data_IF_662774069651
#
_entry.id   IF_662774069651
#
_cell.length_a   1.000
_cell.length_b   1.000
_cell.length_c   1.000
_cell.angle_alpha   90.00
_cell.angle_beta   90.00
_cell.angle_gamma   90.00
#
_symmetry.space_group_name_H-M   'P 1'
#
loop_
_entity.id
_entity.type
_entity.pdbx_description
1 polymer ?
#
# COMPACT_ATOMS: atom_id res chain seq x y z
N UNK A 1 -8.81 -12.66 24.06
CA UNK A 1 -9.15 -13.11 22.99
C UNK A 1 -9.37 -11.85 22.18
N UNK A 2 -8.40 -11.44 21.13
CA UNK A 2 -8.12 -9.90 20.59
C UNK A 2 -8.99 -10.01 19.65
N UNK A 3 -10.18 -9.65 19.14
CA UNK A 3 -11.16 -9.42 18.10
C UNK A 3 -10.56 -9.11 16.48
N UNK A 4 -10.39 -9.98 16.06
CA UNK A 4 -10.05 -9.66 14.48
C UNK A 4 -10.69 -8.49 14.26
N UNK A 5 -10.07 -7.27 13.81
CA UNK A 5 -10.66 -5.91 13.06
C UNK A 5 -11.10 -6.37 11.56
N UNK A 6 -12.31 -6.44 11.51
CA UNK A 6 -13.13 -6.65 10.29
C UNK A 6 -12.25 -5.61 9.12
N UNK A 7 -12.26 -6.03 7.80
CA UNK A 7 -11.20 -5.76 6.86
C UNK A 7 -12.46 -4.66 6.20
N UNK A 8 -11.44 -3.20 6.62
CA UNK A 8 -12.74 -1.92 6.08
C UNK A 8 -12.59 -1.95 4.72
N UNK A 9 -14.01 -2.00 4.65
CA UNK A 9 -14.81 -1.71 3.45
C UNK A 9 -14.14 -0.71 2.44
N UNK A 10 -13.59 -0.83 1.32
CA UNK A 10 -13.03 0.36 0.52
C UNK A 10 -14.38 1.45 0.57
N UNK A 11 -13.74 2.94 0.85
CA UNK A 11 -14.81 3.77 0.76
C UNK A 11 -15.61 4.19 -0.45
N UNK A 12 -17.16 4.00 -0.84
CA UNK A 12 -17.81 4.10 -1.81
C UNK A 12 -17.37 5.29 -2.21
N UNK A 13 -17.08 6.61 -1.73
CA UNK A 13 -16.70 7.74 -2.24
C UNK A 13 -15.06 7.92 -2.47
N UNK A 14 -15.00 8.87 -3.24
CA UNK A 14 -13.27 9.23 -3.25
C UNK A 14 -13.60 10.84 -2.33
N UNK A 15 -12.51 10.78 -1.54
CA UNK A 15 -12.08 12.14 -0.72
C UNK A 15 -11.65 13.54 -1.44
N UNK A 16 -12.79 14.36 -1.59
CA UNK A 16 -12.01 15.65 -2.06
C UNK A 16 -10.79 16.12 -1.54
N UNK A 17 -9.99 16.98 -2.22
CA UNK A 17 -8.94 17.50 -1.93
C UNK A 17 -8.96 18.41 -0.58
N UNK A 18 -10.07 19.32 -0.72
CA UNK A 18 -10.19 20.32 0.01
C UNK A 18 -10.95 20.03 1.54
N UNK A 19 -10.98 18.49 1.64
CA UNK A 19 -11.62 17.54 2.75
C UNK A 19 -10.16 17.17 3.90
N UNK A 20 -8.99 17.47 2.80
CA UNK A 20 -7.94 16.35 3.57
C UNK A 20 -7.16 17.71 4.39
N UNK A 21 -6.46 17.48 5.56
CA UNK A 21 -5.36 18.50 5.49
C UNK A 21 -3.99 17.58 6.00
N UNK A 22 -3.02 18.83 6.10
CA UNK A 22 -1.56 18.08 6.34
C UNK A 22 -1.53 17.56 7.70
N UNK A 23 -1.20 15.85 7.92
CA UNK A 23 -0.93 15.55 9.45
C UNK A 23 -1.98 14.62 9.42
N UNK A 24 -3.10 14.52 8.63
CA UNK A 24 -4.56 13.47 8.69
C UNK A 24 -3.20 12.09 8.71
N UNK A 25 -4.11 10.97 9.48
CA UNK A 25 -3.85 9.88 9.01
C UNK A 25 -4.96 9.21 8.59
N UNK A 26 -3.73 8.51 7.42
CA UNK A 26 -4.60 7.45 6.50
C UNK A 26 -4.85 6.31 7.33
N UNK A 27 -6.11 5.77 7.17
CA UNK A 27 -7.02 4.60 7.77
C UNK A 27 -5.72 3.13 8.01
N UNK A 28 -5.84 2.80 8.52
CA UNK A 28 -4.59 1.56 8.88
C UNK A 28 -5.49 0.50 8.14
N UNK A 29 -4.38 -0.17 7.32
CA UNK A 29 -4.53 -1.26 6.88
C UNK A 29 -3.79 -2.69 7.81
N UNK A 30 -4.52 -3.70 7.60
CA UNK A 30 -4.07 -4.97 8.09
C UNK A 30 -4.83 -5.94 7.15
N UNK A 31 -2.92 -6.85 6.96
CA UNK A 31 -3.00 -7.52 5.77
C UNK A 31 -2.89 -9.29 6.35
N UNK A 32 -4.01 -10.22 6.52
CA UNK A 32 -3.22 -10.91 6.73
C UNK A 32 -2.38 -12.08 5.76
N UNK A 33 -1.03 -12.02 6.09
CA UNK A 33 -0.11 -12.81 4.71
C UNK A 33 -0.55 -14.31 5.27
N UNK A 34 -1.18 -14.92 4.04
CA UNK A 34 -1.06 -16.20 3.44
C UNK A 34 0.45 -17.17 2.96
N UNK A 35 0.30 -18.03 2.88
CA UNK A 35 1.24 -19.17 1.65
C UNK A 35 0.90 -18.79 0.36
N UNK A 36 -1.00 -18.74 0.12
CA UNK A 36 -1.34 -18.62 -1.08
C UNK A 36 -1.42 -17.12 -1.48
N UNK A 37 -1.88 -16.21 -0.83
CA UNK A 37 -1.56 -14.85 -1.13
C UNK A 37 0.07 -14.38 -1.94
N UNK A 38 1.18 -14.80 -1.19
CA UNK A 38 2.62 -14.97 -1.54
C UNK A 38 2.73 -15.15 -2.39
N UNK A 39 2.14 -17.02 -3.06
CA UNK A 39 2.34 -17.52 -4.61
C UNK A 39 1.39 -17.24 -5.49
N UNK A 40 0.39 -16.63 -4.90
CA UNK A 40 -0.57 -16.35 -5.79
C UNK A 40 0.00 -14.32 -6.40
N UNK A 41 0.50 -13.56 -5.71
CA UNK A 41 0.65 -12.15 -6.25
C UNK A 41 2.07 -12.31 -7.00
N UNK A 42 3.49 -13.34 -6.48
CA UNK A 42 4.37 -13.79 -7.07
C UNK A 42 3.79 -14.26 -9.07
N UNK A 43 2.94 -15.31 -8.98
CA UNK A 43 2.55 -15.54 -10.42
C UNK A 43 1.75 -14.58 -10.97
N UNK A 44 0.38 -13.91 -10.20
CA UNK A 44 0.11 -12.74 -10.89
C UNK A 44 0.85 -11.28 -11.39
N UNK A 45 2.01 -11.30 -10.56
CA UNK A 45 3.06 -10.32 -11.29
C UNK A 45 3.96 -10.88 -11.92
N UNK A 46 4.12 -12.23 -12.74
CA UNK A 46 4.61 -13.10 -13.07
C UNK A 46 6.05 -13.10 -13.15
N UNK A 47 6.68 -12.83 -11.72
CA UNK A 47 7.79 -13.29 -11.06
C UNK A 47 8.18 -14.90 -10.46
N UNK A 48 9.00 -15.46 -11.20
CA UNK A 48 8.74 -16.74 -11.37
C UNK A 48 9.94 -17.17 -10.39
N UNK A 49 10.48 -16.59 -9.43
CA UNK A 49 11.63 -16.49 -8.94
C UNK A 49 11.35 -17.65 -7.53
N UNK A 50 12.00 -18.54 -7.80
CA UNK A 50 11.32 -20.17 -6.71
C UNK A 50 11.16 -19.33 -4.92
N UNK A 51 11.94 -18.77 -4.72
CA UNK A 51 12.10 -18.19 -3.61
C UNK A 51 10.70 -17.32 -3.05
N UNK A 52 9.86 -17.43 -3.65
CA UNK A 52 8.16 -16.66 -3.66
C UNK A 52 7.39 -17.84 -3.36
N UNK A 53 7.70 -19.68 -4.13
CA UNK A 53 6.84 -20.12 -4.17
C UNK A 53 7.10 -21.75 -4.03
N UNK A 54 8.17 -21.93 -3.69
CA UNK A 54 8.71 -23.06 -3.80
C UNK A 54 9.59 -22.57 -1.69
N UNK A 55 9.17 -23.57 -0.82
CA UNK A 55 9.85 -23.44 0.34
C UNK A 55 10.96 -24.08 0.18
N UNK A 56 11.42 -25.10 0.05
CA UNK A 56 12.19 -25.96 -0.17
C UNK A 56 13.59 -25.47 -1.30
N UNK A 57 13.41 -24.68 -1.45
CA UNK A 57 14.08 -23.71 -2.41
C UNK A 57 14.51 -22.73 -1.40
N UNK A 58 13.72 -21.82 -0.92
CA UNK A 58 13.58 -20.59 -0.26
C UNK A 58 14.78 -21.23 0.85
N UNK A 59 14.79 -22.01 1.47
CA UNK A 59 15.29 -22.82 2.31
C UNK A 59 16.83 -22.78 2.23
N UNK A 60 17.19 -23.75 0.75
CA UNK A 60 18.08 -24.01 0.44
C UNK A 60 19.50 -22.13 0.41
N UNK A 61 18.44 -21.54 -0.15
CA UNK A 61 18.99 -19.85 -0.33
C UNK A 61 19.37 -19.09 0.93
N UNK A 62 19.00 -20.24 1.96
CA UNK A 62 19.24 -19.45 3.35
C UNK A 62 17.82 -18.89 4.01
N UNK A 63 17.09 -18.46 3.20
CA UNK A 63 15.44 -18.17 4.04
C UNK A 63 14.46 -18.87 4.60
N UNK A 64 13.86 -18.57 6.02
CA UNK A 64 13.80 -19.85 6.55
C UNK A 64 12.30 -20.14 6.13
N UNK A 65 11.72 -19.35 5.27
CA UNK A 65 10.44 -19.98 4.87
C UNK A 65 10.50 -19.06 2.75
N UNK A 66 9.29 -19.04 2.43
CA UNK A 66 8.96 -18.20 0.95
C UNK A 66 8.24 -16.61 1.53
N UNK A 67 8.94 -16.22 0.98
CA UNK A 67 8.60 -14.85 1.28
C UNK A 67 8.19 -14.15 -0.17
N UNK A 68 6.89 -13.06 0.30
CA UNK A 68 6.40 -12.17 -0.72
C UNK A 68 7.56 -11.11 -1.87
N UNK A 69 6.89 -11.33 -2.97
CA UNK A 69 8.46 -9.99 -3.75
C UNK A 69 7.28 -9.08 -3.79
N UNK A 70 8.87 -7.93 -4.55
CA UNK A 70 8.54 -6.84 -4.64
C UNK A 70 7.00 -6.07 -5.42
N UNK A 71 6.90 -7.15 -6.19
CA UNK A 71 5.85 -6.50 -7.02
C UNK A 71 4.82 -6.58 -6.41
N UNK A 72 4.24 -7.61 -5.44
CA UNK A 72 3.11 -7.53 -4.49
C UNK A 72 3.17 -6.87 -3.70
N UNK A 73 4.13 -6.42 -2.47
CA UNK A 73 4.56 -5.20 -1.83
C UNK A 73 4.13 -4.23 -2.37
N UNK A 74 4.66 -3.90 -3.83
CA UNK A 74 4.34 -2.32 -4.82
C UNK A 74 2.28 -2.66 -4.45
N UNK A 75 1.84 -3.59 -5.05
CA UNK A 75 0.48 -3.75 -5.54
C UNK A 75 -0.46 -3.42 -4.09
N UNK A 76 0.29 -3.88 -2.48
CA UNK A 76 -0.57 -3.52 -1.59
C UNK A 76 -0.31 -2.15 -0.84
N UNK A 77 1.22 -1.25 -1.81
CA UNK A 77 1.08 0.02 -1.08
C UNK A 77 0.16 0.86 -1.45
N UNK A 78 0.29 0.64 -2.98
CA UNK A 78 -0.85 1.12 -4.00
C UNK A 78 -2.49 0.62 -3.73
N UNK A 79 -2.77 -0.27 -2.77
CA UNK A 79 -4.37 -0.75 -2.36
C UNK A 79 -4.56 0.31 -0.93
N UNK A 80 -3.43 0.02 -0.05
CA UNK A 80 -3.62 1.01 1.35
C UNK A 80 -3.86 2.36 0.87
N UNK A 81 -3.10 3.28 -0.02
CA UNK A 81 -3.33 4.52 -0.47
C UNK A 81 -4.71 4.56 -1.04
N UNK A 82 -5.32 3.72 -2.02
CA UNK A 82 -6.57 3.88 -2.41
C UNK A 82 -7.49 3.33 -2.11
N UNK A 83 -7.36 2.30 -0.83
CA UNK A 83 -8.44 2.23 0.13
C UNK A 83 -8.86 3.15 1.17
N UNK A 84 -8.07 4.17 1.10
CA UNK A 84 -8.48 5.26 1.96
C UNK A 84 -8.91 6.57 0.79
N UNK A 85 -8.33 6.85 -0.16
CA UNK A 85 -8.56 7.99 -0.71
C UNK A 85 -10.13 7.61 -1.79
N UNK A 86 -10.12 6.38 -2.11
CA UNK A 86 -11.50 6.12 -2.48
C UNK A 86 -11.17 5.57 -4.16
N UNK A 87 -12.16 5.49 -4.76
CA UNK A 87 -11.94 4.93 -6.32
C UNK A 87 -11.40 5.71 -7.47
N UNK A 88 -11.54 6.53 -7.19
CA UNK A 88 -11.37 7.57 -8.11
C UNK A 88 -9.55 8.75 -7.86
N UNK A 89 -8.96 8.58 -6.57
CA UNK A 89 -7.71 8.54 -6.36
C UNK A 89 -6.79 7.86 -7.36
N UNK A 90 -5.91 8.83 -7.92
CA UNK A 90 -5.06 7.99 -8.86
C UNK A 90 -3.19 8.24 -8.29
N UNK A 91 -3.05 7.07 -8.04
CA UNK A 91 -1.70 7.48 -7.71
C UNK A 91 -0.62 7.57 -8.81
N UNK A 92 0.05 8.97 -8.96
CA UNK A 92 0.73 9.17 -9.51
C UNK A 92 2.17 9.29 -9.31
N UNK A 93 2.52 8.61 -8.28
CA UNK A 93 3.99 8.98 -7.61
C UNK A 93 4.31 7.98 -6.95
N UNK A 94 4.82 6.59 -6.70
CA UNK A 94 5.18 5.70 -5.49
C UNK A 94 6.79 5.63 -5.77
N UNK A 95 7.16 6.30 -4.50
CA UNK A 95 8.71 5.82 -4.29
C UNK A 95 8.81 4.57 -3.01
N UNK A 96 9.45 3.56 -2.69
CA UNK A 96 9.35 2.53 -1.96
C UNK A 96 10.74 2.15 -1.19
N UNK A 97 10.93 2.02 -0.30
CA UNK A 97 12.19 0.83 -0.12
C UNK A 97 11.75 0.21 0.87
N UNK A 98 12.44 -1.17 0.89
CA UNK A 98 11.83 -2.54 1.47
C UNK A 98 12.99 -2.39 2.07
N UNK A 99 12.54 -3.35 3.38
CA UNK A 99 13.26 -4.13 4.84
C UNK A 99 13.39 -4.96 5.00
N UNK A 100 12.64 -5.54 5.88
CA UNK A 100 12.49 -7.20 6.50
C UNK A 100 11.36 -7.85 5.28
N UNK A 101 12.21 -9.19 5.32
CA UNK A 101 10.87 -9.95 4.28
C UNK A 101 9.71 -10.30 5.38
N UNK A 102 8.78 -10.28 4.31
CA UNK A 102 7.08 -10.82 4.48
C UNK A 102 6.60 -12.33 4.31
N UNK A 103 7.01 -12.70 5.25
CA UNK A 103 6.75 -14.54 5.82
C UNK A 103 4.86 -14.99 5.58
N UNK A 104 4.89 -15.96 5.38
CA UNK A 104 3.16 -16.51 5.76
C UNK A 104 3.30 -16.34 7.10
N UNK A 105 1.85 -16.25 7.61
CA UNK A 105 1.11 -16.36 8.58
C UNK A 105 1.97 -15.02 9.93
N UNK A 106 2.23 -13.98 9.15
CA UNK A 106 2.84 -12.98 9.95
C UNK A 106 2.05 -11.54 9.64
N UNK A 107 1.29 -10.94 9.77
CA UNK A 107 -0.26 -9.68 9.40
C UNK A 107 1.03 -8.91 8.81
N UNK A 108 0.87 -7.87 7.87
CA UNK A 108 1.33 -6.79 6.93
C UNK A 108 0.65 -5.64 7.66
N UNK A 109 0.61 -4.45 8.69
CA UNK A 109 0.42 -3.57 9.21
C UNK A 109 0.58 -2.73 8.48
N UNK A 110 0.01 -1.59 7.51
CA UNK A 110 0.32 -0.31 7.32
C UNK A 110 -0.47 1.03 7.87
N UNK A 111 0.82 1.89 8.06
CA UNK A 111 0.24 3.27 8.75
C UNK A 111 0.79 4.38 7.84
N UNK A 112 0.64 5.68 7.78
CA UNK A 112 1.09 6.65 6.91
C UNK A 112 0.36 7.80 7.66
N UNK A 113 0.57 8.53 7.02
CA UNK A 113 -0.21 10.38 7.25
C UNK A 113 0.24 11.34 5.89
N UNK A 114 -0.52 11.65 5.78
CA UNK A 114 -0.27 13.18 4.95
C UNK A 114 0.68 13.70 4.93
N UNK A 115 1.65 13.98 4.59
CA UNK A 115 2.89 14.98 4.65
C UNK A 115 2.82 16.59 3.70
N UNK A 116 2.22 16.65 2.86
CA UNK A 116 2.31 17.52 2.16
C UNK A 116 0.63 17.51 1.02
N UNK A 117 0.64 18.86 0.90
CA UNK A 117 -0.79 19.58 -0.37
C UNK A 117 -0.24 20.40 -1.21
N UNK A 118 -0.92 19.69 -2.45
CA UNK A 118 -0.64 20.80 -3.47
C UNK A 118 -1.55 21.52 -4.40
N UNK A 119 -1.64 22.40 -4.66
CA UNK A 119 -3.24 22.67 -5.42
C UNK A 119 -2.25 23.34 -6.89
N UNK A 120 -3.11 22.24 -8.03
CA UNK A 120 -2.88 22.11 -9.53
C UNK A 120 -2.79 23.59 -9.56
N UNK A 121 -1.82 24.40 -10.93
CA UNK A 121 -1.95 25.77 -11.54
C UNK A 121 -3.40 25.33 -12.42
N UNK A 122 -4.41 26.13 -12.26
CA UNK A 122 -4.46 26.64 -14.02
C UNK A 122 -4.56 26.07 -15.13
N UNK A 123 -3.21 26.67 -15.75
CA UNK A 123 -2.48 26.44 -16.69
C UNK A 123 -2.08 24.84 -17.51
N UNK A 124 -3.44 24.67 -17.88
CA UNK A 124 -3.23 23.22 -18.39
C UNK A 124 -3.07 21.50 -17.68
N UNK A 125 -3.21 21.59 -16.96
CA UNK A 125 -3.78 20.35 -16.07
C UNK A 125 -5.21 20.78 -15.68
N UNK A 126 -6.48 19.97 -15.72
CA UNK A 126 -7.90 20.16 -15.31
C UNK A 126 -7.95 19.72 -14.02
N UNK A 127 -7.78 21.16 -13.18
CA UNK A 127 -7.83 21.21 -11.72
C UNK A 127 -7.72 20.00 -10.69
N UNK A 128 -6.26 19.20 -11.11
CA UNK A 128 -5.65 18.80 -10.28
C UNK A 128 -4.98 18.92 -9.60
N UNK A 129 -5.61 18.59 -8.25
CA UNK A 129 -4.86 18.64 -7.07
C UNK A 129 -4.08 17.54 -6.20
N UNK A 130 -3.15 17.79 -5.58
CA UNK A 130 -1.70 16.32 -5.21
C UNK A 130 -1.56 16.65 -3.88
N UNK A 131 -1.95 15.49 -3.46
CA UNK A 131 -1.53 15.44 -1.56
C UNK A 131 -0.23 13.84 -1.57
N UNK A 132 0.30 14.25 -0.50
CA UNK A 132 1.76 13.60 -0.54
C UNK A 132 1.46 12.96 0.71
N UNK A 133 1.76 11.64 0.85
CA UNK A 133 1.73 10.44 1.80
C UNK A 133 2.97 10.42 2.08
N UNK A 134 3.27 10.33 3.32
CA UNK A 134 4.67 9.34 4.00
C UNK A 134 3.63 7.61 4.68
N UNK A 135 4.73 6.93 4.32
CA UNK A 135 3.69 5.61 4.92
C UNK A 135 5.02 4.48 5.29
N UNK A 136 4.48 2.88 6.17
CA UNK A 136 5.22 2.26 6.24
C UNK A 136 4.17 1.17 6.14
N UNK A 137 4.60 0.12 6.10
CA UNK A 137 4.18 -1.32 6.17
C UNK A 137 5.29 -2.37 7.40
N UNK A 138 4.41 -2.40 8.67
CA UNK A 138 5.02 -3.54 9.41
C UNK A 138 4.67 -4.79 9.80
N UNK A 139 5.97 -5.74 10.51
CA UNK A 139 5.55 -7.08 10.43
C UNK A 139 6.22 -7.61 12.18
N UNK A 140 6.24 -8.68 12.30
CA UNK A 140 6.78 -9.05 13.35
C UNK A 140 8.63 -9.20 13.64
N UNK A 141 8.68 -8.94 12.43
CA UNK A 141 10.63 -8.20 12.05
C UNK A 141 10.77 -6.89 12.13
N UNK A 142 9.87 -6.31 12.11
CA UNK A 142 9.96 -4.82 11.29
C UNK A 142 9.25 -4.04 10.37
N UNK A 143 9.81 -3.09 9.85
CA UNK A 143 9.45 -2.75 8.71
C UNK A 143 9.84 -3.21 7.73
N UNK A 144 8.38 -4.03 6.96
CA UNK A 144 8.49 -4.57 5.27
C UNK A 144 8.77 -3.83 4.35
N UNK A 145 8.55 -2.35 4.62
CA UNK A 145 8.15 -1.34 3.61
C UNK A 145 7.92 0.01 3.83
N UNK A 146 8.54 1.49 3.44
CA UNK A 146 8.32 2.25 3.70
C UNK A 146 8.53 2.91 2.55
N UNK A 147 7.80 4.06 2.28
CA UNK A 147 8.14 4.80 1.17
C UNK A 147 6.54 6.32 1.63
N UNK A 148 7.30 7.02 0.44
CA UNK A 148 6.22 8.12 -0.16
C UNK A 148 5.40 7.93 -1.49
N UNK A 149 3.79 8.77 -1.62
CA UNK A 149 3.55 8.57 -2.59
C UNK A 149 2.82 9.65 -2.89
N UNK A 150 2.29 10.40 -4.20
CA UNK A 150 1.61 11.68 -4.58
C UNK A 150 0.73 10.59 -5.28
N UNK A 151 -0.90 11.37 -4.36
CA UNK A 151 -2.23 11.37 -5.09
C UNK A 151 -2.86 12.49 -5.85
N UNK A 152 -3.43 12.44 -6.78
CA UNK A 152 -4.22 12.84 -7.74
C UNK A 152 -5.59 12.82 -7.07
N UNK A 153 -6.28 13.83 -6.79
CA UNK A 153 -7.59 13.99 -6.38
C UNK A 153 -8.30 15.14 -6.90
N UNK A 154 -9.34 14.92 -7.15
CA UNK A 154 -10.73 16.20 -7.99
C UNK A 154 -11.18 16.65 -6.85
N UNK A 155 -11.36 17.98 -6.66
CA UNK A 155 -12.05 18.78 -5.89
C UNK A 155 -13.25 18.38 -7.19
N UNK A 156 -14.06 17.85 -6.59
CA UNK A 156 -15.78 17.65 -7.29
C UNK A 156 -15.74 18.85 -7.82
N UNK A 157 -16.46 19.18 -9.04
CA UNK A 157 -16.85 20.07 -9.39
C UNK A 157 -18.07 20.31 -8.72
N UNK A 158 -18.12 21.66 -8.49
CA UNK A 158 -19.91 21.53 -7.57
C UNK A 158 -20.73 21.24 -8.38
N UNK A 159 -21.74 20.79 -7.95
CA UNK A 159 -22.77 20.31 -8.56
C UNK A 159 -24.13 20.78 -8.49
#
# INVERSE_FOLDING_TARGET
MTTAKTRATPPKSTLRWSEIEVGDEVTPLEIPITTTMIVAGAIASRDFMPVHHDRDYANKQGSPNLFMNILTSNGYCVRFLTDWAGPEAMVTKLSIRLGVPCFPDDPLRFTGSVTGKTKGSQQGSDGENFVEVTFRASNSLGDHVSGTAVLSLLDGAGA
#
